data_IF_091625608541
#
_entry.id   IF_091625608541
#
_cell.length_a   1.000
_cell.length_b   1.000
_cell.length_c   1.000
_cell.angle_alpha   90.00
_cell.angle_beta   90.00
_cell.angle_gamma   90.00
#
_symmetry.space_group_name_H-M   'P 1'
#
loop_
_entity.id
_entity.type
_entity.pdbx_description
1 polymer ?
#
# COMPACT_ATOMS: atom_id res chain seq x y z
N UNK A 1 6.61 16.88 20.64
CA UNK A 1 5.62 16.01 19.81
C UNK A 1 4.87 16.57 21.08
N UNK A 2 3.39 16.97 20.37
CA UNK A 2 2.00 17.36 20.87
C UNK A 2 1.21 16.01 20.29
N UNK A 3 0.53 15.52 21.70
CA UNK A 3 -0.22 14.35 21.49
C UNK A 3 -1.50 14.49 21.49
N UNK A 4 -2.70 14.18 21.27
CA UNK A 4 -4.37 14.85 21.29
C UNK A 4 -5.15 13.47 20.68
N UNK A 5 -6.31 13.88 21.36
CA UNK A 5 -7.56 12.47 20.82
C UNK A 5 -7.29 13.34 19.21
N UNK A 6 -7.54 11.85 18.30
CA UNK A 6 -7.15 12.03 17.08
C UNK A 6 -9.07 12.52 16.42
N UNK A 7 -9.12 12.53 15.33
CA UNK A 7 -10.42 12.15 14.35
C UNK A 7 -10.95 10.41 14.16
N UNK A 8 -11.47 10.08 14.45
CA UNK A 8 -12.08 8.80 13.96
C UNK A 8 -12.61 8.19 12.81
N UNK A 9 -12.85 9.67 12.21
CA UNK A 9 -13.70 9.40 10.77
C UNK A 9 -12.27 9.66 9.59
N UNK A 10 -10.95 9.23 10.28
CA UNK A 10 -10.08 9.40 8.99
C UNK A 10 -9.61 8.56 9.77
N UNK A 11 -9.82 6.91 8.78
CA UNK A 11 -8.98 5.73 9.07
C UNK A 11 -7.72 5.87 8.53
N UNK A 12 -6.63 5.26 9.10
CA UNK A 12 -5.02 4.80 8.76
C UNK A 12 -4.74 6.24 9.15
N UNK A 13 -3.69 6.82 8.62
CA UNK A 13 -2.62 7.70 9.06
C UNK A 13 -2.73 8.74 7.66
N UNK A 14 -3.09 10.02 8.48
CA UNK A 14 -3.58 11.07 7.57
C UNK A 14 -3.11 11.97 7.95
N UNK A 15 -2.69 13.34 6.91
CA UNK A 15 -1.99 14.57 7.34
C UNK A 15 -3.40 15.44 7.94
N UNK A 16 -2.95 15.88 9.51
CA UNK A 16 -4.32 16.47 9.72
C UNK A 16 -3.95 17.99 10.51
N UNK A 17 -4.56 19.17 10.42
CA UNK A 17 -3.62 19.97 10.58
C UNK A 17 -2.73 20.49 10.48
N UNK A 18 -1.79 20.63 11.79
CA UNK A 18 -0.24 20.37 11.43
C UNK A 18 0.63 19.23 11.92
N UNK A 19 0.08 18.59 11.31
CA UNK A 19 0.35 17.17 11.96
C UNK A 19 -0.11 15.63 11.18
N UNK A 20 -0.33 15.03 12.38
CA UNK A 20 -0.89 13.59 11.58
C UNK A 20 -1.60 12.85 12.06
N UNK A 21 -3.13 12.48 11.44
CA UNK A 21 -3.90 11.60 12.45
C UNK A 21 -3.42 10.25 12.20
N UNK A 22 -3.74 9.57 13.22
CA UNK A 22 -3.24 7.57 13.48
C UNK A 22 -4.59 7.37 13.74
N UNK A 23 -5.28 6.39 12.73
CA UNK A 23 -6.50 5.38 13.61
C UNK A 23 -6.68 4.25 13.17
N UNK A 24 -7.21 3.73 14.47
CA UNK A 24 -7.04 1.87 14.21
C UNK A 24 -7.72 1.58 14.81
N UNK A 25 -8.63 0.50 14.13
CA UNK A 25 -9.94 -0.33 14.99
C UNK A 25 -9.18 -1.76 15.50
N UNK A 26 -9.64 -2.07 16.71
CA UNK A 26 -8.50 -2.82 17.58
C UNK A 26 -10.18 -2.92 18.88
N UNK A 27 -10.88 -4.53 18.91
CA UNK A 27 -11.18 -5.39 19.74
C UNK A 27 -10.50 -5.37 20.71
N UNK A 28 -9.60 -4.50 21.90
CA UNK A 28 -8.58 -4.03 22.39
C UNK A 28 -9.09 -3.21 23.88
N UNK A 29 -8.35 -3.08 24.97
CA UNK A 29 -8.66 -2.09 26.14
C UNK A 29 -7.74 -1.33 25.76
N UNK A 30 -6.43 -1.31 25.50
CA UNK A 30 -5.35 -0.42 25.11
C UNK A 30 -4.73 -1.26 23.91
N UNK A 31 -4.20 -0.24 22.95
CA UNK A 31 -2.84 -0.24 21.82
C UNK A 31 -1.99 0.67 22.00
N UNK A 32 -1.43 0.75 21.53
CA UNK A 32 0.12 1.66 21.31
C UNK A 32 0.05 1.93 19.61
N UNK A 33 0.58 2.99 19.44
CA UNK A 33 1.10 3.58 18.40
C UNK A 33 2.55 3.54 18.19
N UNK A 34 3.86 2.88 17.50
CA UNK A 34 4.56 2.43 17.50
C UNK A 34 5.34 3.34 16.20
N UNK A 35 6.02 4.67 16.15
CA UNK A 35 6.83 5.23 15.58
C UNK A 35 8.50 4.95 15.46
N UNK A 36 8.60 5.04 14.38
CA UNK A 36 10.08 4.60 14.03
C UNK A 36 10.74 5.66 13.35
N UNK A 37 11.65 5.88 13.32
CA UNK A 37 12.81 6.62 12.55
C UNK A 37 13.07 6.26 11.35
N UNK A 38 13.67 6.57 10.07
CA UNK A 38 14.29 6.73 8.98
C UNK A 38 15.14 5.33 8.29
N UNK A 39 15.96 5.16 9.91
CA UNK A 39 16.58 4.14 10.60
C UNK A 39 16.13 2.41 10.85
N UNK A 40 14.92 2.80 10.74
CA UNK A 40 13.80 1.97 11.76
C UNK A 40 13.96 1.43 12.56
N UNK A 41 14.53 2.21 13.94
CA UNK A 41 14.75 2.42 15.29
C UNK A 41 13.95 2.95 15.65
N UNK A 42 12.81 2.23 16.77
CA UNK A 42 11.84 3.04 17.22
C UNK A 42 11.90 3.94 17.93
N UNK A 43 11.30 5.11 17.73
CA UNK A 43 11.37 6.72 18.25
C UNK A 43 10.81 6.84 19.21
N UNK A 44 9.59 6.82 19.49
CA UNK A 44 8.30 6.96 19.76
C UNK A 44 7.00 5.78 20.31
N UNK A 45 6.67 5.61 21.38
CA UNK A 45 6.00 4.42 21.88
C UNK A 45 4.58 5.17 22.30
N UNK A 46 3.50 5.69 22.16
CA UNK A 46 2.26 6.25 22.42
C UNK A 46 1.42 4.98 23.20
N UNK A 47 1.01 5.57 24.14
CA UNK A 47 -0.23 4.47 24.48
C UNK A 47 -1.76 5.13 24.15
N UNK A 48 -2.23 4.36 23.71
CA UNK A 48 -3.73 4.38 23.18
C UNK A 48 -4.32 4.08 24.04
N UNK A 49 -5.16 4.36 24.98
CA UNK A 49 -6.25 4.57 26.47
C UNK A 49 -7.65 4.70 25.71
N UNK A 50 -8.25 4.69 26.63
CA UNK A 50 -10.16 4.61 26.14
C UNK A 50 -10.23 5.91 26.54
N UNK A 51 -9.26 6.90 26.34
CA UNK A 51 -9.76 8.36 26.26
C UNK A 51 -9.57 8.73 24.87
N UNK A 52 -8.90 7.89 24.70
CA UNK A 52 -8.43 8.23 22.60
C UNK A 52 -9.82 7.16 21.70
N UNK A 53 -10.35 6.39 22.33
CA UNK A 53 -11.51 5.50 21.68
C UNK A 53 -12.70 6.34 21.63
N UNK A 54 -13.28 5.61 20.25
CA UNK A 54 -14.67 5.97 19.63
C UNK A 54 -14.88 4.49 19.54
N UNK A 55 -16.12 3.70 20.15
CA UNK A 55 -16.43 2.60 19.55
C UNK A 55 -15.11 1.44 20.37
N UNK A 56 -14.51 0.52 18.84
CA UNK A 56 -13.61 0.10 18.21
C UNK A 56 -12.19 1.19 18.06
N UNK A 57 -12.51 2.32 17.86
CA UNK A 57 -11.63 3.07 16.73
C UNK A 57 -10.80 3.62 18.02
N UNK A 58 -9.76 3.56 17.59
CA UNK A 58 -8.53 4.49 18.47
C UNK A 58 -8.27 5.72 17.46
N UNK A 59 -7.82 6.62 17.78
CA UNK A 59 -7.62 8.16 17.62
C UNK A 59 -6.54 8.88 17.88
N UNK A 60 -5.61 9.32 17.47
CA UNK A 60 -4.43 9.61 18.14
C UNK A 60 -4.29 10.61 17.07
N UNK A 61 -4.26 11.94 17.38
CA UNK A 61 -3.34 13.66 16.61
C UNK A 61 -1.77 13.17 17.24
N UNK A 62 -0.89 13.56 16.07
CA UNK A 62 0.66 13.47 16.88
C UNK A 62 0.97 14.62 15.94
N UNK A 63 1.76 16.10 16.42
CA UNK A 63 1.94 17.33 16.15
C UNK A 63 3.67 16.85 16.13
N UNK A 64 4.25 16.76 15.03
CA UNK A 64 6.20 16.91 14.82
C UNK A 64 6.31 16.62 13.24
N UNK A 65 6.89 18.43 13.16
CA UNK A 65 7.49 18.43 11.61
C UNK A 65 8.75 16.80 11.51
N UNK A 66 9.39 16.26 12.17
CA UNK A 66 10.17 15.13 12.11
C UNK A 66 9.34 14.04 11.69
N UNK A 67 7.85 13.94 11.47
CA UNK A 67 7.53 12.59 11.56
C UNK A 67 7.12 12.34 9.89
N UNK A 68 7.82 13.54 9.06
CA UNK A 68 7.35 13.17 7.34
C UNK A 68 8.15 12.06 6.90
N UNK A 69 9.62 11.58 7.75
CA UNK A 69 10.32 10.65 7.19
C UNK A 69 10.49 8.90 8.06
N UNK A 70 8.84 9.35 8.94
CA UNK A 70 9.29 8.43 9.94
C UNK A 70 8.19 7.34 9.43
N UNK A 71 8.18 5.78 10.00
CA UNK A 71 7.44 4.84 10.01
C UNK A 71 6.34 4.69 11.13
N UNK A 72 5.47 3.96 10.84
CA UNK A 72 4.49 3.61 11.87
C UNK A 72 4.20 2.01 12.22
N UNK A 73 3.51 1.45 12.60
CA UNK A 73 3.01 -0.01 13.33
C UNK A 73 2.16 0.56 14.78
N UNK A 74 1.12 -0.89 14.81
CA UNK A 74 0.27 -0.51 15.93
C UNK A 74 1.01 -1.59 16.70
N UNK A 75 0.77 -1.76 18.47
CA UNK A 75 1.02 -2.83 19.04
C UNK A 75 -0.33 -3.37 19.84
N UNK A 76 -0.73 -4.63 20.04
CA UNK A 76 -1.82 -4.77 20.46
C UNK A 76 -1.53 -6.18 21.25
N UNK A 77 -1.32 -6.63 22.67
CA UNK A 77 -1.10 -7.28 23.47
C UNK A 77 0.51 -7.96 23.50
N UNK A 78 1.55 -6.83 23.26
CA UNK A 78 2.82 -7.35 22.43
C UNK A 78 3.16 -7.57 20.89
N UNK A 79 2.09 -7.82 20.18
CA UNK A 79 2.49 -8.45 18.85
C UNK A 79 1.97 -6.81 18.35
N UNK A 80 3.17 -6.89 17.38
CA UNK A 80 3.18 -5.62 16.09
C UNK A 80 1.87 -5.92 14.84
N UNK A 81 1.16 -5.25 14.36
CA UNK A 81 0.01 -4.75 13.65
C UNK A 81 0.40 -3.98 12.30
N UNK A 82 0.38 -3.96 11.47
CA UNK A 82 0.67 -3.00 9.97
C UNK A 82 -0.80 -2.41 10.24
N UNK A 83 -1.19 -1.41 9.85
CA UNK A 83 -1.97 -0.80 9.42
C UNK A 83 -2.60 -1.36 8.45
N UNK A 84 -3.81 -1.58 7.97
CA UNK A 84 -5.22 -2.04 6.72
C UNK A 84 -4.77 -1.03 6.14
N UNK A 85 -5.04 0.71 6.58
CA UNK A 85 -5.13 1.66 5.91
C UNK A 85 -3.69 2.12 5.24
N UNK A 86 -2.47 1.70 5.62
CA UNK A 86 -0.93 2.06 5.04
C UNK A 86 -1.46 2.15 3.71
N UNK A 87 -0.41 3.52 3.22
CA UNK A 87 -0.47 4.20 1.76
C UNK A 87 0.81 3.39 1.38
N UNK A 88 1.54 3.15 2.31
CA UNK A 88 2.56 2.37 1.65
C UNK A 88 3.44 1.85 2.50
N UNK A 89 4.48 0.61 2.27
CA UNK A 89 4.86 -0.34 3.19
C UNK A 89 6.44 -0.55 2.72
N UNK A 90 6.93 -0.24 3.89
CA UNK A 90 8.48 -0.48 3.66
C UNK A 90 8.94 -2.28 3.17
N UNK A 91 9.90 -2.57 2.32
CA UNK A 91 10.60 -3.57 2.09
C UNK A 91 9.97 -4.77 1.27
N UNK A 92 8.84 -4.04 0.27
CA UNK A 92 7.85 -5.13 -0.76
C UNK A 92 8.44 -4.78 -2.04
N UNK A 93 9.92 -4.60 -2.52
CA UNK A 93 10.20 -4.14 -3.62
C UNK A 93 10.58 -5.13 -4.50
N UNK A 94 10.88 -6.33 -3.98
CA UNK A 94 10.91 -7.22 -4.94
C UNK A 94 9.98 -8.55 -5.18
N UNK A 95 9.41 -8.66 -6.51
CA UNK A 95 8.63 -9.90 -6.36
C UNK A 95 8.94 -11.50 -6.09
N UNK A 96 8.28 -11.90 -5.50
CA UNK A 96 9.08 -13.42 -4.93
C UNK A 96 9.92 -13.42 -3.94
N UNK A 97 10.78 -12.23 -3.86
CA UNK A 97 12.07 -12.13 -2.67
C UNK A 97 11.52 -12.24 -1.66
N UNK A 98 11.79 -12.76 -0.46
CA UNK A 98 11.42 -12.50 0.49
C UNK A 98 13.66 -12.35 1.62
N UNK A 99 13.21 -11.23 1.75
CA UNK A 99 14.55 -11.56 3.31
C UNK A 99 14.09 -11.83 4.52
N UNK A 100 14.51 -12.66 4.85
CA UNK A 100 14.35 -13.05 6.15
C UNK A 100 14.17 -12.14 7.69
N UNK A 101 15.05 -11.03 7.41
CA UNK A 101 14.83 -10.05 8.27
C UNK A 101 14.23 -8.76 8.30
N UNK A 102 13.39 -8.80 7.05
CA UNK A 102 12.40 -7.52 6.96
C UNK A 102 11.86 -7.28 8.02
N UNK A 103 11.80 -5.87 8.19
CA UNK A 103 11.03 -5.26 8.87
C UNK A 103 9.68 -4.58 8.25
N UNK A 104 8.35 -4.83 8.07
CA UNK A 104 7.12 -4.26 7.51
C UNK A 104 7.03 -3.22 8.26
N UNK A 105 6.91 -2.07 8.55
CA UNK A 105 6.14 -0.82 8.93
C UNK A 105 5.30 0.19 7.53
N UNK A 106 4.56 0.34 8.10
CA UNK A 106 3.52 1.71 7.63
C UNK A 106 4.32 2.91 7.25
N UNK A 107 4.24 3.76 6.19
CA UNK A 107 4.64 5.17 6.00
C UNK A 107 3.67 6.01 6.59
N UNK A 108 4.45 6.81 7.30
CA UNK A 108 3.80 7.97 7.83
C UNK A 108 3.35 9.25 6.83
N UNK A 109 4.43 9.71 5.99
CA UNK A 109 3.87 10.37 5.31
C UNK A 109 4.23 9.88 3.11
N UNK A 110 2.88 9.93 2.41
CA UNK A 110 3.09 9.31 1.54
C UNK A 110 2.83 11.02 0.80
N UNK A 111 3.81 11.49 0.30
CA UNK A 111 4.10 12.60 -0.62
C UNK A 111 2.86 12.81 -1.30
N UNK A 112 2.36 14.56 -1.05
CA UNK A 112 1.29 14.82 -1.66
C UNK A 112 1.69 15.12 -3.50
N UNK A 113 0.83 14.55 -3.95
CA UNK A 113 0.80 14.37 -5.61
C UNK A 113 0.08 15.46 -6.44
N UNK A 114 0.78 16.03 -7.25
CA UNK A 114 0.30 17.54 -8.39
C UNK A 114 -0.18 16.64 -9.29
N UNK A 115 -1.36 16.10 -9.12
CA UNK A 115 -2.75 15.56 -10.29
C UNK A 115 -2.71 16.64 -11.76
N UNK A 116 -2.03 18.01 -11.26
CA UNK A 116 -1.87 19.07 -12.40
C UNK A 116 -3.82 19.51 -12.70
N UNK A 117 -3.54 18.99 -14.36
CA UNK A 117 -5.11 19.54 -14.38
C UNK A 117 -5.86 17.82 -14.76
N UNK A 118 -5.41 16.66 -14.15
CA UNK A 118 -6.10 15.75 -14.01
C UNK A 118 -7.39 16.02 -13.59
N UNK A 119 -8.44 15.10 -14.22
CA UNK A 119 -9.76 15.09 -13.38
C UNK A 119 -10.05 13.44 -13.72
N UNK A 120 -11.57 13.19 -13.36
CA UNK A 120 -12.44 12.00 -14.02
C UNK A 120 -13.05 12.28 -15.57
N UNK A 121 -12.66 11.58 -16.64
CA UNK A 121 -12.59 11.15 -17.73
C UNK A 121 -14.36 11.28 -18.14
N UNK A 122 -15.14 10.76 -17.40
CA UNK A 122 -16.28 10.61 -17.33
C UNK A 122 -16.92 9.85 -18.78
N UNK A 123 -16.24 8.82 -19.23
CA UNK A 123 -16.93 8.16 -20.35
C UNK A 123 -18.56 7.63 -20.47
N UNK A 124 -19.38 7.37 -20.66
CA UNK A 124 -20.09 6.45 -20.78
C UNK A 124 -19.87 4.95 -20.99
N UNK A 125 -20.65 4.68 -20.29
CA UNK A 125 -20.65 2.52 -19.92
C UNK A 125 -20.56 2.03 -21.35
N UNK A 126 -21.02 2.90 -22.19
CA UNK A 126 -21.60 2.11 -23.32
C UNK A 126 -20.41 2.22 -24.43
N UNK A 127 -19.31 3.21 -24.19
CA UNK A 127 -18.59 3.22 -25.24
C UNK A 127 -16.92 2.88 -24.19
N UNK A 128 -17.16 2.06 -23.17
CA UNK A 128 -15.86 1.65 -22.34
C UNK A 128 -15.54 0.48 -23.37
N UNK A 129 -14.18 0.18 -23.54
CA UNK A 129 -13.82 -1.06 -24.25
C UNK A 129 -12.70 -1.35 -23.31
N UNK A 130 -12.74 -2.57 -22.42
CA UNK A 130 -12.37 -2.41 -21.14
C UNK A 130 -11.09 -4.13 -21.24
N UNK A 131 -9.77 -3.57 -21.09
CA UNK A 131 -8.98 -4.54 -20.98
C UNK A 131 -8.60 -5.16 -19.67
N UNK A 132 -8.57 -6.22 -19.61
CA UNK A 132 -8.03 -6.86 -18.08
C UNK A 132 -6.88 -7.38 -18.34
N UNK A 133 -5.83 -6.92 -17.62
CA UNK A 133 -4.96 -7.10 -17.15
C UNK A 133 -3.90 -6.86 -15.95
N UNK A 134 -2.72 -7.73 -15.82
CA UNK A 134 -1.32 -8.03 -14.84
C UNK A 134 -0.53 -7.37 -14.95
N UNK A 135 -0.54 -6.38 -14.13
CA UNK A 135 0.61 -5.31 -13.88
C UNK A 135 1.82 -6.49 -14.93
N UNK A 136 1.98 -6.94 -13.93
CA UNK A 136 3.66 -7.60 -14.11
C UNK A 136 2.98 -8.72 -15.57
N UNK A 137 2.37 -9.05 -15.74
CA UNK A 137 2.25 -9.88 -17.02
C UNK A 137 2.38 -9.47 -18.00
N UNK A 138 1.66 -8.11 -18.30
CA UNK A 138 1.97 -7.72 -19.26
C UNK A 138 2.83 -7.12 -19.93
N UNK A 139 3.79 -6.52 -19.52
CA UNK A 139 5.08 -6.07 -20.14
C UNK A 139 6.05 -7.41 -19.68
N UNK A 140 6.34 -8.00 -19.11
CA UNK A 140 7.63 -8.86 -18.38
C UNK A 140 8.16 -9.42 -19.40
N UNK A 141 7.59 -10.10 -20.44
CA UNK A 141 8.04 -10.77 -21.76
C UNK A 141 8.89 -9.80 -22.26
N UNK A 142 9.85 -10.50 -22.85
CA UNK A 142 11.14 -9.91 -23.58
C UNK A 142 10.72 -9.42 -24.97
N UNK A 143 9.78 -10.29 -25.45
CA UNK A 143 8.42 -9.38 -26.59
C UNK A 143 7.94 -8.05 -26.62
N UNK A 144 7.90 -7.38 -25.23
CA UNK A 144 7.12 -6.64 -25.30
C UNK A 144 8.11 -5.24 -25.42
N UNK A 145 9.05 -5.65 -26.03
CA UNK A 145 10.07 -4.78 -26.06
C UNK A 145 10.15 -3.01 -25.15
N UNK A 146 9.60 -3.13 -23.88
CA UNK A 146 9.86 -2.17 -22.93
C UNK A 146 10.97 -2.37 -22.13
N UNK A 147 11.78 -1.07 -21.70
CA UNK A 147 12.67 -1.25 -20.51
C UNK A 147 12.46 -1.68 -19.36
N UNK A 148 11.34 -1.08 -18.57
CA UNK A 148 11.06 -1.18 -17.33
C UNK A 148 9.73 -2.44 -17.42
N UNK A 149 9.80 -3.16 -17.81
CA UNK A 149 9.48 -4.52 -17.67
C UNK A 149 8.74 -5.17 -16.40
N UNK A 150 7.65 -5.28 -16.57
CA UNK A 150 6.51 -6.00 -15.33
C UNK A 150 6.34 -4.58 -14.66
N UNK A 151 6.26 -3.28 -14.65
CA UNK A 151 6.20 -2.07 -13.97
C UNK A 151 5.22 -1.54 -14.13
N UNK A 152 4.43 -0.54 -13.48
CA UNK A 152 3.80 0.56 -13.64
C UNK A 152 4.34 1.48 -15.17
N UNK A 153 5.19 1.74 -14.72
CA UNK A 153 6.05 2.73 -16.28
C UNK A 153 6.15 1.90 -17.59
N UNK A 154 6.21 0.68 -17.26
CA UNK A 154 6.34 -0.41 -18.42
C UNK A 154 4.82 -0.37 -18.99
N UNK A 155 3.94 -0.28 -18.20
CA UNK A 155 2.48 -0.07 -18.98
C UNK A 155 2.46 1.66 -19.80
N UNK A 156 2.84 2.23 -18.83
CA UNK A 156 2.64 3.66 -19.55
C UNK A 156 3.66 3.75 -21.35
N UNK A 157 4.81 2.80 -21.37
CA UNK A 157 5.11 3.03 -22.61
C UNK A 157 4.83 1.90 -23.70
N UNK A 158 3.47 1.06 -22.72
CA UNK A 158 2.32 0.06 -23.60
C UNK A 158 1.34 1.33 -24.13
N UNK A 159 1.16 2.21 -23.78
CA UNK A 159 -0.35 3.43 -24.22
C UNK A 159 -0.46 3.30 -25.63
N UNK A 160 0.30 3.53 -26.67
CA UNK A 160 0.61 3.54 -27.92
C UNK A 160 -0.25 2.09 -28.40
N UNK A 161 0.03 1.28 -27.96
CA UNK A 161 -0.23 -0.08 -28.62
C UNK A 161 -1.98 -0.26 -27.64
N UNK A 162 -2.06 -0.07 -26.67
CA UNK A 162 -3.23 -0.10 -26.33
C UNK A 162 -4.38 0.77 -26.88
N UNK A 163 -4.28 2.42 -27.33
CA UNK A 163 -4.98 3.18 -28.25
C UNK A 163 -4.99 2.56 -29.88
N UNK A 164 -3.91 2.15 -30.16
CA UNK A 164 -4.32 0.66 -31.76
C UNK A 164 -5.27 0.06 -31.00
N UNK A 165 -5.46 -0.78 -30.37
CA UNK A 165 -5.98 -1.78 -29.96
C UNK A 165 -7.48 -1.19 -29.93
N UNK A 166 -7.59 0.35 -29.43
CA UNK A 166 -9.17 0.73 -29.13
C UNK A 166 -9.67 0.57 -27.85
N UNK A 167 -8.56 0.18 -26.90
CA UNK A 167 -8.99 0.13 -25.52
C UNK A 167 -9.13 1.40 -24.73
N UNK A 168 -10.37 1.83 -24.08
CA UNK A 168 -10.70 3.16 -23.47
C UNK A 168 -10.78 2.92 -22.26
N UNK A 169 -10.68 1.47 -21.74
CA UNK A 169 -10.55 1.08 -19.66
C UNK A 169 -9.45 0.74 -19.38
N UNK A 170 -8.77 0.20 -18.68
CA UNK A 170 -8.06 -0.46 -17.89
C UNK A 170 -8.62 -1.18 -16.66
N UNK A 171 -8.86 -2.72 -16.87
CA UNK A 171 -8.93 -3.47 -15.33
C UNK A 171 -7.64 -4.09 -14.92
N UNK A 172 -7.02 -3.00 -14.08
CA UNK A 172 -5.99 -3.73 -13.36
C UNK A 172 -6.40 -5.25 -12.27
N UNK A 173 -5.78 -6.17 -12.47
CA UNK A 173 -5.88 -7.12 -11.50
C UNK A 173 -4.85 -6.88 -10.27
N UNK A 174 -4.96 -7.47 -9.12
CA UNK A 174 -4.53 -6.80 -8.12
C UNK A 174 -2.97 -5.94 -7.99
N UNK A 175 -3.30 -4.77 -7.74
CA UNK A 175 -2.32 -3.47 -7.65
C UNK A 175 -2.30 -2.86 -6.52
N UNK A 176 -2.85 -3.59 -5.69
CA UNK A 176 -1.91 -3.33 -4.31
C UNK A 176 -1.57 -3.82 -3.84
N UNK A 177 -1.13 -3.42 -2.45
CA UNK A 177 0.32 -4.44 -1.69
C UNK A 177 -0.40 -5.81 -0.79
N UNK A 178 0.02 -6.89 -1.72
CA UNK A 178 -0.16 -8.47 -1.18
C UNK A 178 0.57 -8.93 -0.89
N UNK A 179 0.42 -9.91 -0.20
CA UNK A 179 1.48 -11.04 -0.25
C UNK A 179 1.69 -12.29 -0.71
N UNK A 180 3.02 -12.04 -1.79
CA UNK A 180 3.31 -13.42 -2.81
C UNK A 180 4.12 -14.47 -2.24
N UNK A 181 4.18 -14.83 -1.06
CA UNK A 181 4.93 -15.48 -0.62
C UNK A 181 5.22 -15.73 0.88
N UNK A 182 3.76 -15.25 1.63
CA UNK A 182 3.42 -15.40 2.66
C UNK A 182 4.63 -14.11 3.93
N UNK A 183 4.83 -13.22 3.29
CA UNK A 183 5.08 -12.10 4.34
C UNK A 183 4.86 -11.55 5.54
N UNK A 184 3.65 -11.56 5.39
CA UNK A 184 2.77 -10.52 6.44
C UNK A 184 1.27 -11.69 7.07
N UNK A 185 1.86 -12.75 8.15
CA UNK A 185 1.65 -13.81 9.22
C UNK A 185 0.24 -13.25 9.61
N UNK A 186 0.74 -11.85 10.60
CA UNK A 186 -0.83 -10.77 11.17
C UNK A 186 -1.52 -10.76 10.39
N UNK A 187 -1.83 -10.31 8.89
CA UNK A 187 -2.72 -9.96 8.11
C UNK A 187 -3.58 -10.90 8.06
N UNK A 188 -3.11 -12.05 7.57
CA UNK A 188 -4.24 -13.46 7.44
C UNK A 188 -4.81 -13.49 8.65
N UNK A 189 -4.33 -13.84 9.81
CA UNK A 189 -5.03 -14.11 10.91
C UNK A 189 -6.14 -12.78 11.78
N UNK A 190 -5.43 -11.49 11.53
CA UNK A 190 -6.57 -10.40 11.64
C UNK A 190 -7.63 -9.92 10.93
N UNK A 191 -6.77 -9.43 9.90
CA UNK A 191 -8.13 -9.35 8.67
C UNK A 191 -9.41 -10.57 8.00
N UNK A 192 -8.28 -12.16 8.66
CA UNK A 192 -9.13 -13.15 7.74
C UNK A 192 -10.40 -13.48 8.66
N UNK A 193 -9.77 -13.51 10.21
CA UNK A 193 -10.74 -13.99 11.09
C UNK A 193 -12.10 -12.83 11.45
N UNK A 194 -11.53 -11.69 10.93
CA UNK A 194 -12.76 -10.41 11.13
C UNK A 194 -13.65 -10.18 10.16
N UNK A 195 -13.29 -10.38 9.01
CA UNK A 195 -14.23 -10.25 7.90
C UNK A 195 -14.82 -11.59 7.49
N UNK A 196 -14.41 -12.77 7.55
CA UNK A 196 -15.31 -13.90 7.48
C UNK A 196 -14.82 -14.65 5.78
N UNK A 197 -13.85 -13.76 5.07
CA UNK A 197 -13.35 -14.21 3.99
C UNK A 197 -12.30 -15.36 4.10
N UNK A 198 -12.99 -16.43 3.78
CA UNK A 198 -12.56 -17.71 3.71
C UNK A 198 -11.60 -17.87 3.11
N UNK A 199 -10.20 -18.35 2.55
CA UNK A 199 -9.40 -19.27 2.01
C UNK A 199 -8.00 -18.58 2.57
N UNK A 200 -7.61 -19.14 3.10
CA UNK A 200 -6.46 -19.36 4.22
C UNK A 200 -5.32 -19.49 2.77
N UNK A 201 -5.00 -18.65 1.69
CA UNK A 201 -3.85 -19.37 0.80
C UNK A 201 -2.35 -18.79 2.02
N UNK A 202 -2.55 -19.79 2.62
CA UNK A 202 -1.29 -20.54 3.43
C UNK A 202 0.10 -20.74 2.14
N UNK A 203 0.82 -19.25 1.85
CA UNK A 203 1.71 -20.00 0.98
C UNK A 203 2.63 -21.06 1.56
N UNK A 204 2.78 -21.97 1.32
CA UNK A 204 3.51 -23.49 1.97
C UNK A 204 5.08 -22.55 1.38
N UNK A 205 5.61 -22.13 2.65
CA UNK A 205 7.21 -22.00 2.12
C UNK A 205 7.89 -22.89 1.51
N UNK A 206 7.42 -24.36 1.88
CA UNK A 206 8.05 -25.33 1.30
C UNK A 206 7.89 -25.70 -0.25
N UNK A 207 6.90 -25.12 -0.89
CA UNK A 207 5.97 -25.46 -1.98
C UNK A 207 7.09 -24.45 -3.18
N UNK A 208 7.90 -23.45 -3.07
CA UNK A 208 8.21 -21.84 -3.57
C UNK A 208 7.34 -21.53 -4.32
N UNK A 209 5.95 -22.30 -4.33
CA UNK A 209 5.03 -20.90 -4.96
C UNK A 209 4.66 -19.85 -4.96
N UNK A 210 4.68 -18.95 -5.94
CA UNK A 210 4.33 -17.53 -5.48
C UNK A 210 2.89 -17.38 -5.97
N UNK A 211 1.81 -16.62 -4.99
CA UNK A 211 0.78 -15.86 -5.74
C UNK A 211 0.94 -15.20 -6.75
N UNK A 212 0.81 -15.46 -7.80
CA UNK A 212 1.03 -14.21 -9.18
C UNK A 212 0.13 -13.42 -9.76
N UNK A 213 -1.04 -13.80 -8.94
CA UNK A 213 -2.46 -13.06 -9.27
C UNK A 213 -2.76 -11.81 -8.35
N UNK A 214 -2.67 -12.30 -7.24
CA UNK A 214 -2.80 -11.56 -5.67
C UNK A 214 -4.34 -11.59 -5.28
N UNK A 215 -5.29 -12.23 -5.66
CA UNK A 215 -6.25 -11.76 -5.10
C UNK A 215 -6.83 -12.86 -3.76
N UNK A 216 -5.86 -12.11 -3.22
CA UNK A 216 -6.23 -12.39 -1.66
C UNK A 216 -6.11 -11.16 -0.66
N UNK A 217 -6.60 -11.16 0.75
CA UNK A 217 -6.38 -9.94 1.59
C UNK A 217 -4.99 -8.91 1.21
N UNK A 218 -5.05 -7.89 1.28
CA UNK A 218 -3.59 -7.16 1.42
C UNK A 218 -4.26 -5.80 1.38
N UNK A 219 -3.23 -4.95 1.44
CA UNK A 219 -3.28 -3.54 2.03
C UNK A 219 -3.75 -2.43 0.72
N UNK A 220 -4.97 -2.68 0.41
CA UNK A 220 -5.86 -1.99 -0.69
C UNK A 220 -5.81 -0.54 -0.92
N UNK A 221 -5.05 0.04 0.37
CA UNK A 221 -4.56 1.38 -0.44
C UNK A 221 -2.98 2.03 -0.29
N UNK A 222 -2.64 1.02 -0.67
CA UNK A 222 -0.91 0.81 -0.68
C UNK A 222 -0.97 0.30 -2.39
N UNK A 223 -0.18 0.94 -3.30
CA UNK A 223 0.38 0.07 -4.50
C UNK A 223 1.33 -0.58 -4.16
N UNK A 224 1.43 -1.82 -5.49
CA UNK A 224 2.31 -2.70 -4.72
C UNK A 224 3.99 -2.32 -5.11
N UNK A 225 4.55 -2.39 -4.45
CA UNK A 225 5.77 -1.93 -4.42
C UNK A 225 6.75 -3.13 -5.45
N UNK A 226 6.51 -4.06 -5.04
CA UNK A 226 7.62 -4.70 -6.70
C UNK A 226 6.67 -4.67 -8.04
N UNK A 227 5.63 -4.43 -8.41
CA UNK A 227 5.18 -3.54 -9.25
C UNK A 227 5.99 -2.29 -10.39
N UNK A 228 6.90 -1.51 -8.82
CA UNK A 228 7.69 -0.18 -9.49
C UNK A 228 8.77 -0.20 -10.01
N UNK A 229 9.28 0.43 -10.87
CA UNK A 229 10.76 0.13 -11.80
C UNK A 229 11.94 0.84 -10.80
N UNK A 230 11.29 1.63 -9.91
CA UNK A 230 12.39 2.10 -9.11
C UNK A 230 12.36 1.09 -7.40
N UNK A 231 11.75 0.44 -7.16
CA UNK A 231 11.45 0.06 -5.83
C UNK A 231 12.62 -1.25 -6.36
N UNK A 232 11.88 -2.07 -7.35
CA UNK A 232 12.88 -3.04 -7.53
C UNK A 232 13.54 -2.86 -8.04
N UNK A 233 15.12 -1.47 -8.37
CA UNK A 233 16.35 -1.36 -8.94
C UNK A 233 16.55 -1.01 -7.02
N UNK A 234 15.77 -0.59 -6.01
CA UNK A 234 16.27 0.56 -5.01
C UNK A 234 15.23 0.31 -3.92
N UNK A 235 15.41 -1.40 -2.96
CA UNK A 235 14.39 -1.68 -2.15
C UNK A 235 14.42 -0.64 -0.84
N UNK A 236 13.49 -0.45 -0.13
CA UNK A 236 13.47 1.07 0.72
C UNK A 236 13.17 2.45 0.46
N UNK A 237 12.93 2.55 -1.46
CA UNK A 237 12.73 4.27 -1.62
C UNK A 237 10.88 3.91 -1.68
N UNK A 238 9.75 3.77 -0.70
CA UNK A 238 8.67 3.42 -0.71
C UNK A 238 7.96 4.61 -1.42
N UNK A 239 8.50 6.24 -1.00
CA UNK A 239 7.52 7.30 -1.37
C UNK A 239 7.89 6.81 -3.16
N UNK A 240 8.72 6.46 -3.50
CA UNK A 240 8.93 6.77 -5.06
C UNK A 240 8.05 6.17 -6.38
N UNK A 241 7.42 4.77 -5.46
CA UNK A 241 6.42 3.63 -6.41
C UNK A 241 4.83 4.43 -5.65
N UNK A 242 4.76 5.09 -5.00
CA UNK A 242 2.95 5.71 -5.33
C UNK A 242 3.12 6.33 -6.11
N UNK A 243 4.39 7.79 -6.00
CA UNK A 243 4.47 8.84 -7.24
C UNK A 243 4.64 7.60 -8.90
N UNK A 244 5.17 6.71 -8.77
CA UNK A 244 5.04 5.59 -10.18
C UNK A 244 3.75 5.74 -10.64
N UNK A 245 2.92 4.90 -9.25
CA UNK A 245 1.20 4.11 -9.87
C UNK A 245 0.66 5.66 -10.37
N UNK A 246 1.05 6.73 -9.67
CA UNK A 246 -0.05 8.04 -9.51
C UNK A 246 0.07 8.00 -11.29
N UNK A 247 1.57 8.50 -11.53
CA UNK A 247 2.16 8.80 -12.95
C UNK A 247 1.22 7.84 -13.92
N UNK A 248 1.44 6.79 -13.71
CA UNK A 248 0.77 6.01 -14.49
C UNK A 248 -1.21 6.16 -14.71
N UNK A 249 -1.69 6.16 -13.61
CA UNK A 249 -2.74 6.78 -13.64
C UNK A 249 -2.88 7.86 -14.37
N UNK A 250 -2.48 9.26 -14.14
CA UNK A 250 -2.50 10.73 -14.98
C UNK A 250 -2.05 10.27 -16.24
N UNK A 251 -0.94 9.52 -16.63
CA UNK A 251 -0.50 9.15 -18.16
C UNK A 251 -1.24 8.45 -18.79
N UNK A 252 -2.38 7.65 -18.10
CA UNK A 252 -3.20 7.05 -18.96
C UNK A 252 -4.55 7.77 -19.25
N UNK A 253 -4.92 8.76 -18.04
CA UNK A 253 -6.46 9.43 -18.21
C UNK A 253 -5.92 10.63 -19.42
N UNK A 254 -4.44 11.42 -19.72
CA UNK A 254 -3.99 12.10 -20.83
C UNK A 254 -4.23 11.60 -22.17
N UNK A 255 -4.37 9.86 -22.12
CA UNK A 255 -4.08 9.91 -23.53
C UNK A 255 -5.17 8.72 -24.12
#
# INVERSE_FOLDING_TARGET
>A
MLINKGNPMLMGCSRYKDGYNFTYEAECENAALLIFDAHMKLKERIELDSSMKCGNIFSVYVCDRKLDTCFYCYEIDGLMYLDPYAKAITDCGRFGQMDEEDVYLAAIDVADYDWEDDRPLNYDYSDCIFYKMNVRGFTKSRTSKVRDKGTFAGIVNKIPYLKELGITTLELQPAYEFDEIGRFPQLTDTIMSKYGAGTHYSVDKNTRKINYWGYVGGFYFAPKASYSSIASKHPGVFRDYTVEFKNMVKELHRN
#
